data_IF_873243053716
#
_entry.id   IF_873243053716
#
_cell.length_a   1.000
_cell.length_b   1.000
_cell.length_c   1.000
_cell.angle_alpha   90.00
_cell.angle_beta   90.00
_cell.angle_gamma   90.00
#
_symmetry.space_group_name_H-M   'P 1'
#
loop_
_entity.id
_entity.type
_entity.pdbx_description
1 polymer ?
#
# COMPACT_ATOMS: atom_id res chain seq x y z
N UNK A 1 -13.73 7.93 29.38
CA UNK A 1 -13.06 9.05 29.25
C UNK A 1 -13.76 9.42 27.63
N UNK A 2 -13.99 10.23 27.60
CA UNK A 2 -14.24 10.62 26.51
C UNK A 2 -13.36 10.59 25.32
N UNK A 3 -13.16 10.26 24.12
CA UNK A 3 -11.99 10.34 22.93
C UNK A 3 -12.13 11.92 22.76
N UNK A 4 -11.24 12.87 22.93
CA UNK A 4 -10.92 14.19 22.73
C UNK A 4 -10.54 14.02 21.25
N UNK A 5 -11.62 14.17 20.52
CA UNK A 5 -11.97 14.25 19.10
C UNK A 5 -11.10 15.14 18.19
N UNK A 6 -9.83 15.10 17.97
CA UNK A 6 -9.45 15.90 17.51
C UNK A 6 -10.00 16.22 15.86
N UNK A 7 -10.42 17.35 15.92
CA UNK A 7 -10.48 17.91 14.15
C UNK A 7 -10.07 18.11 13.45
N UNK A 8 -9.86 17.30 12.30
CA UNK A 8 -8.91 16.66 11.52
C UNK A 8 -8.63 17.98 10.29
N UNK A 9 -7.62 18.14 9.66
CA UNK A 9 -7.36 19.07 8.76
C UNK A 9 -8.60 19.30 7.75
N UNK A 10 -9.55 18.43 7.48
CA UNK A 10 -10.39 18.78 6.36
C UNK A 10 -11.63 19.05 7.24
N UNK A 11 -12.18 19.16 8.42
CA UNK A 11 -12.96 20.02 9.29
C UNK A 11 -12.64 21.52 9.88
N UNK A 12 -11.35 22.01 9.82
CA UNK A 12 -10.73 23.13 10.01
C UNK A 12 -11.05 23.88 8.98
N UNK A 13 -10.56 23.28 7.44
CA UNK A 13 -10.34 23.98 6.72
C UNK A 13 -11.75 23.89 5.36
N UNK A 14 -12.45 23.05 5.85
CA UNK A 14 -14.03 22.86 5.13
C UNK A 14 -14.00 22.09 4.22
N UNK A 15 -12.85 21.36 3.72
CA UNK A 15 -12.58 20.57 2.43
C UNK A 15 -13.25 18.90 2.69
N UNK A 16 -14.01 18.45 1.79
CA UNK A 16 -14.12 17.04 1.81
C UNK A 16 -12.92 16.36 1.69
N UNK A 17 -12.83 15.43 2.51
CA UNK A 17 -11.89 14.65 2.41
C UNK A 17 -11.85 13.21 1.57
N UNK A 18 -13.42 12.87 0.63
CA UNK A 18 -13.34 11.96 -0.01
C UNK A 18 -14.30 12.24 -0.55
N UNK A 19 -14.32 12.09 -2.27
CA UNK A 19 -15.02 12.02 -3.23
C UNK A 19 -15.83 10.83 -3.97
N UNK A 20 -16.87 10.41 -4.34
CA UNK A 20 -17.29 9.57 -4.96
C UNK A 20 -17.06 9.45 -6.65
N UNK A 21 -16.56 8.85 -7.41
CA UNK A 21 -16.37 8.54 -8.43
C UNK A 21 -17.62 9.03 -9.84
N UNK A 22 -17.28 10.03 -10.75
CA UNK A 22 -18.47 9.92 -11.55
C UNK A 22 -18.58 8.47 -12.34
N UNK A 23 -19.48 8.35 -12.90
CA UNK A 23 -19.81 7.29 -13.76
C UNK A 23 -18.74 6.62 -14.62
N UNK A 24 -18.68 7.89 -15.47
CA UNK A 24 -17.71 7.49 -16.71
C UNK A 24 -16.03 7.60 -16.20
N UNK A 25 -16.00 7.49 -14.58
CA UNK A 25 -14.73 7.62 -14.27
C UNK A 25 -14.00 6.00 -13.13
N UNK A 26 -15.56 5.34 -13.29
CA UNK A 26 -16.10 4.11 -12.22
C UNK A 26 -15.47 2.74 -13.98
N UNK A 27 -14.75 3.42 -14.55
CA UNK A 27 -14.34 2.01 -15.52
C UNK A 27 -13.02 2.32 -15.37
N UNK A 28 -12.32 3.06 -15.36
CA UNK A 28 -10.65 3.33 -14.88
C UNK A 28 -9.75 3.43 -13.27
N UNK A 29 -9.13 3.33 -13.62
CA UNK A 29 -8.25 3.20 -12.26
C UNK A 29 -7.88 4.88 -12.21
N UNK A 30 -7.95 5.26 -10.99
CA UNK A 30 -8.08 7.05 -10.86
C UNK A 30 -7.01 7.19 -9.89
N UNK A 31 -6.10 8.18 -9.97
CA UNK A 31 -5.12 8.14 -8.92
C UNK A 31 -6.19 9.15 -7.59
N UNK A 32 -5.46 8.70 -6.58
CA UNK A 32 -6.34 8.56 -4.97
C UNK A 32 -7.41 7.82 -4.63
N UNK A 33 -7.74 6.78 -5.63
CA UNK A 33 -9.14 5.95 -5.29
C UNK A 33 -9.08 4.85 -4.64
N UNK A 34 -9.62 4.45 -3.76
CA UNK A 34 -9.05 2.96 -3.17
C UNK A 34 -10.03 1.75 -4.06
N UNK A 35 -9.12 0.84 -3.47
CA UNK A 35 -8.96 -0.59 -3.55
C UNK A 35 -8.50 -1.81 -2.58
N UNK A 36 -9.24 -2.91 -2.71
CA UNK A 36 -8.58 -3.95 -2.19
C UNK A 36 -8.05 -4.77 -2.87
N UNK A 37 -6.47 -5.04 -2.12
CA UNK A 37 -5.71 -5.08 -2.81
C UNK A 37 -4.76 -6.34 -1.92
N UNK A 38 -4.21 -7.61 -2.46
CA UNK A 38 -3.13 -8.25 -1.78
C UNK A 38 -1.74 -7.20 -1.32
N UNK A 39 -1.38 -6.68 -0.19
CA UNK A 39 -0.35 -6.27 0.24
C UNK A 39 0.58 -7.19 0.66
N UNK A 40 1.59 -7.95 0.25
CA UNK A 40 2.89 -8.76 0.33
C UNK A 40 3.69 -7.57 1.30
N UNK A 41 4.24 -8.51 2.37
CA UNK A 41 5.38 -8.91 2.90
C UNK A 41 6.15 -9.46 2.82
N UNK A 42 8.04 -8.79 2.82
CA UNK A 42 8.95 -9.66 2.69
C UNK A 42 9.30 -10.17 3.90
N UNK A 43 9.83 -11.43 3.59
CA UNK A 43 9.86 -12.08 4.89
C UNK A 43 11.65 -11.98 5.19
N UNK A 44 11.98 -11.91 6.77
CA UNK A 44 13.16 -11.88 6.86
C UNK A 44 13.74 -13.21 7.70
N UNK A 45 14.70 -13.64 7.54
CA UNK A 45 14.79 -14.53 5.85
C UNK A 45 13.87 -14.79 4.98
N UNK A 46 14.13 -14.59 3.54
CA UNK A 46 13.11 -14.55 2.70
C UNK A 46 12.85 -16.26 2.56
N UNK A 47 11.61 -16.79 2.32
CA UNK A 47 11.38 -18.35 2.28
C UNK A 47 11.15 -18.61 0.79
N UNK A 48 11.85 -19.92 0.52
CA UNK A 48 10.89 -20.53 -0.71
C UNK A 48 11.07 -21.94 -0.62
N UNK A 49 10.06 -22.35 -2.18
CA UNK A 49 10.01 -23.13 -1.68
C UNK A 49 10.85 -23.75 -2.36
N UNK A 50 11.03 -25.31 -1.84
CA UNK A 50 12.01 -26.66 -1.52
C UNK A 50 11.57 -27.55 -2.41
N UNK A 51 11.90 -28.24 -2.91
CA UNK A 51 11.41 -29.59 -3.47
C UNK A 51 11.96 -30.47 -2.10
N UNK A 52 11.24 -31.56 -1.68
CA UNK A 52 11.71 -32.38 -0.65
C UNK A 52 11.81 -33.86 -1.72
N UNK A 53 10.75 -34.03 -2.40
CA UNK A 53 10.44 -35.40 -3.16
C UNK A 53 9.97 -34.97 -4.53
N UNK A 54 10.40 -35.45 -5.58
CA UNK A 54 10.90 -34.98 -6.99
C UNK A 54 10.27 -36.88 -7.31
N UNK A 55 8.99 -36.49 -8.66
CA UNK A 55 8.09 -37.66 -9.37
C UNK A 55 8.54 -36.93 -10.50
N UNK A 56 9.67 -37.64 -11.41
CA UNK A 56 9.78 -37.05 -12.80
C UNK A 56 8.72 -37.63 -13.96
N UNK A 57 7.48 -39.13 -13.13
CA UNK A 57 6.59 -39.16 -13.89
C UNK A 57 5.47 -38.68 -13.83
N UNK A 58 5.50 -38.55 -12.45
CA UNK A 58 4.06 -37.51 -12.07
C UNK A 58 4.62 -36.70 -11.30
N UNK A 59 5.25 -34.99 -12.08
CA UNK A 59 5.64 -33.97 -11.46
C UNK A 59 4.54 -33.84 -10.40
N UNK A 60 3.43 -33.51 -10.44
CA UNK A 60 2.13 -33.36 -9.49
C UNK A 60 2.17 -33.92 -8.11
N UNK A 61 2.38 -34.79 -8.35
CA UNK A 61 2.84 -35.79 -6.85
C UNK A 61 4.09 -35.64 -6.01
N UNK A 62 5.06 -34.59 -6.97
CA UNK A 62 6.04 -34.29 -6.11
C UNK A 62 6.18 -33.12 -4.52
N UNK A 63 6.88 -33.44 -3.86
CA UNK A 63 6.54 -32.71 -2.74
C UNK A 63 7.64 -31.77 -2.08
N UNK A 64 6.59 -30.82 -1.44
CA UNK A 64 7.35 -29.33 -1.53
C UNK A 64 7.48 -29.05 0.15
N UNK A 65 8.59 -28.66 0.23
CA UNK A 65 9.23 -27.64 1.84
C UNK A 65 9.20 -26.44 2.10
N UNK A 66 9.39 -25.66 2.93
CA UNK A 66 8.97 -23.77 3.32
C UNK A 66 10.50 -24.33 3.86
N UNK A 67 11.73 -23.26 3.13
CA UNK A 67 12.64 -23.40 3.74
C UNK A 67 13.23 -21.61 3.95
N UNK A 68 14.41 -21.16 4.47
CA UNK A 68 15.17 -19.70 4.89
C UNK A 68 16.18 -20.13 3.28
N UNK A 69 15.58 -19.26 2.62
CA UNK A 69 16.83 -18.63 1.78
C UNK A 69 18.26 -18.85 2.01
N UNK A 70 18.78 -19.37 1.42
CA UNK A 70 20.44 -19.17 1.74
C UNK A 70 20.79 -19.23 0.32
N UNK A 71 22.03 -18.07 0.00
CA UNK A 71 22.98 -18.02 -1.17
C UNK A 71 23.96 -19.08 -1.27
N UNK A 72 24.34 -19.81 -0.36
CA UNK A 72 25.45 -20.47 -0.29
C UNK A 72 24.99 -22.05 -0.44
N UNK A 73 23.88 -22.61 -0.31
CA UNK A 73 23.14 -23.74 -0.71
C UNK A 73 23.62 -23.82 -2.61
N UNK A 74 24.10 -24.43 -2.90
CA UNK A 74 24.02 -25.17 -4.25
C UNK A 74 23.06 -26.37 -4.06
N UNK A 75 21.64 -25.36 -4.43
CA UNK A 75 20.68 -26.41 -4.35
C UNK A 75 19.53 -26.21 -5.74
N UNK A 76 19.92 -27.98 -6.14
CA UNK A 76 18.84 -28.69 -7.05
C UNK A 76 18.65 -28.17 -8.76
N UNK A 77 18.96 -28.19 -9.58
CA UNK A 77 18.47 -27.81 -10.85
C UNK A 77 17.64 -28.08 -11.85
N UNK A 78 16.57 -28.84 -11.13
CA UNK A 78 15.44 -29.89 -11.53
C UNK A 78 14.46 -28.75 -12.28
N UNK A 79 14.20 -28.35 -13.24
CA UNK A 79 13.15 -27.60 -13.90
C UNK A 79 11.71 -28.66 -13.71
N UNK A 80 11.08 -27.74 -12.98
CA UNK A 80 9.66 -28.13 -12.77
C UNK A 80 8.49 -27.74 -13.55
N UNK A 81 8.11 -28.58 -14.73
CA UNK A 81 7.04 -27.68 -15.80
C UNK A 81 5.48 -27.45 -15.20
N UNK A 82 5.60 -28.10 -14.82
CA UNK A 82 4.25 -27.94 -13.90
C UNK A 82 3.82 -26.69 -13.19
N UNK A 83 4.90 -26.17 -13.31
CA UNK A 83 5.24 -24.38 -12.43
C UNK A 83 5.52 -23.52 -13.46
N UNK A 84 6.35 -23.80 -14.63
CA UNK A 84 7.10 -23.36 -15.37
C UNK A 84 8.41 -23.01 -14.64
N UNK A 85 9.01 -23.63 -14.01
CA UNK A 85 10.01 -23.53 -13.43
C UNK A 85 11.90 -23.77 -14.12
N UNK A 86 12.55 -23.02 -14.58
CA UNK A 86 13.49 -23.80 -15.12
C UNK A 86 14.82 -23.90 -14.14
N UNK A 87 16.06 -24.76 -14.60
CA UNK A 87 16.67 -25.24 -12.74
C UNK A 87 17.29 -23.82 -12.82
N UNK A 88 17.56 -22.54 -13.27
CA UNK A 88 17.69 -21.63 -12.21
C UNK A 88 16.70 -20.91 -11.68
N UNK A 89 15.37 -21.22 -11.55
CA UNK A 89 14.15 -20.72 -11.23
C UNK A 89 14.10 -21.12 -9.85
N UNK A 90 13.28 -20.45 -8.66
CA UNK A 90 12.81 -19.88 -7.34
C UNK A 90 12.03 -19.39 -7.07
N UNK A 91 11.21 -20.32 -6.59
CA UNK A 91 10.13 -19.71 -6.11
C UNK A 91 9.98 -18.79 -4.74
N UNK A 92 9.92 -18.18 -4.70
CA UNK A 92 10.05 -17.09 -3.12
C UNK A 92 8.39 -17.27 -2.60
N UNK A 93 8.29 -17.44 -1.20
CA UNK A 93 6.82 -17.41 -0.52
C UNK A 93 6.69 -15.72 0.34
N UNK A 94 5.90 -15.14 -0.51
CA UNK A 94 5.39 -14.02 0.23
C UNK A 94 3.87 -14.26 0.76
N UNK A 95 4.30 -13.82 1.83
CA UNK A 95 3.03 -13.84 2.66
C UNK A 95 2.37 -12.14 2.81
N UNK A 96 0.84 -12.46 2.38
CA UNK A 96 0.04 -11.40 2.52
C UNK A 96 -1.26 -11.21 3.12
N UNK A 97 -1.61 -9.55 3.25
CA UNK A 97 -3.27 -9.60 3.90
C UNK A 97 -3.89 -8.83 2.32
N UNK A 98 -5.11 -9.14 2.48
CA UNK A 98 -6.25 -8.27 1.40
C UNK A 98 -6.03 -7.16 2.67
N UNK A 99 -6.05 -5.70 1.78
CA UNK A 99 -5.92 -4.45 2.46
C UNK A 99 -6.38 -3.45 1.37
N UNK A 100 -7.38 -2.32 2.14
CA UNK A 100 -7.26 -1.30 1.60
C UNK A 100 -6.10 -0.65 1.16
N UNK A 101 -5.61 -0.10 0.05
CA UNK A 101 -5.07 0.73 -0.54
C UNK A 101 -5.30 1.75 -1.79
N UNK A 102 -4.40 2.44 -1.62
CA UNK A 102 -4.73 3.80 -2.23
C UNK A 102 -4.32 4.00 -3.37
N UNK A 103 -4.57 4.20 -5.00
CA UNK A 103 -3.47 3.94 -6.12
C UNK A 103 -3.43 5.13 -6.29
N UNK A 104 -1.70 5.66 -6.61
CA UNK A 104 -0.62 6.60 -6.35
C UNK A 104 -0.54 6.66 -8.09
N UNK A 105 -0.70 5.65 -8.73
CA UNK A 105 -0.30 5.72 -10.30
C UNK A 105 -0.21 4.38 -10.65
N UNK A 106 0.39 4.20 -12.15
CA UNK A 106 1.26 3.26 -12.70
C UNK A 106 2.76 2.98 -12.99
N UNK A 107 2.78 1.82 -12.76
CA UNK A 107 4.82 1.46 -12.64
C UNK A 107 4.35 0.35 -14.05
N UNK A 108 6.07 0.71 -15.19
CA UNK A 108 5.73 -0.50 -15.91
C UNK A 108 6.74 -1.57 -15.69
N UNK A 109 6.87 -2.94 -15.32
CA UNK A 109 7.66 -3.52 -14.97
C UNK A 109 7.80 -4.84 -16.38
N UNK A 110 8.84 -4.40 -16.79
CA UNK A 110 9.86 -5.53 -17.35
C UNK A 110 9.57 -7.08 -17.05
N UNK A 111 8.79 -7.79 -17.49
CA UNK A 111 8.53 -9.19 -16.64
C UNK A 111 8.89 -10.27 -17.89
N UNK A 112 9.91 -11.50 -17.27
CA UNK A 112 10.37 -12.50 -17.88
C UNK A 112 11.15 -11.97 -19.30
N UNK A 113 12.12 -11.22 -19.08
CA UNK A 113 13.13 -10.82 -19.44
C UNK A 113 14.01 -11.88 -20.38
N UNK A 114 13.91 -11.80 -22.01
CA UNK A 114 14.38 -12.53 -22.41
C UNK A 114 15.86 -12.00 -23.53
N UNK A 115 16.75 -12.80 -22.94
CA UNK A 115 18.08 -12.40 -23.59
C UNK A 115 18.18 -12.93 -25.02
N UNK A 116 17.12 -13.27 -25.72
CA UNK A 116 17.57 -13.35 -27.09
C UNK A 116 16.38 -12.92 -27.68
N UNK A 117 15.66 -12.19 -27.36
CA UNK A 117 14.68 -11.44 -27.88
C UNK A 117 15.14 -9.89 -27.51
N UNK A 118 16.14 -9.73 -26.45
CA UNK A 118 16.10 -8.12 -26.06
C UNK A 118 15.66 -7.82 -24.98
N UNK A 119 14.42 -8.42 -24.69
CA UNK A 119 13.35 -7.62 -23.70
C UNK A 119 12.23 -8.95 -23.53
N UNK A 120 11.86 -8.05 -22.18
CA UNK A 120 10.77 -9.45 -21.61
C UNK A 120 9.09 -8.54 -22.03
N UNK A 121 8.41 -9.54 -21.15
CA UNK A 121 7.03 -9.04 -21.51
C UNK A 121 6.82 -7.73 -20.63
N UNK A 122 6.22 -6.77 -21.04
CA UNK A 122 5.58 -5.57 -20.31
C UNK A 122 4.70 -5.45 -19.51
N UNK A 123 4.53 -5.27 -18.25
CA UNK A 123 3.17 -5.62 -17.65
C UNK A 123 3.46 -4.15 -16.93
N UNK A 124 1.99 -3.47 -17.68
CA UNK A 124 1.45 -2.21 -16.69
C UNK A 124 1.13 -2.61 -15.07
N UNK A 125 1.60 -2.28 -14.03
CA UNK A 125 1.77 -3.06 -12.86
C UNK A 125 0.57 -1.32 -11.95
N UNK A 126 -0.13 -1.53 -10.91
CA UNK A 126 -0.77 -0.05 -10.46
C UNK A 126 0.07 -0.29 -9.37
N UNK A 127 0.68 1.24 -8.75
CA UNK A 127 1.09 1.50 -7.64
C UNK A 127 0.62 2.23 -6.48
N UNK A 128 0.35 1.11 -5.25
CA UNK A 128 -0.74 1.30 -4.43
C UNK A 128 0.07 1.35 -2.80
N UNK A 129 -0.77 2.43 -2.25
CA UNK A 129 -0.16 2.60 -1.07
C UNK A 129 -1.35 1.79 0.35
N UNK A 130 -0.86 1.26 1.19
CA UNK A 130 -1.57 0.26 1.79
C UNK A 130 -2.08 0.98 3.15
N UNK A 131 -3.30 0.54 3.36
CA UNK A 131 -4.05 1.19 4.83
C UNK A 131 -3.95 0.20 5.81
N UNK A 132 -3.59 0.89 6.78
CA UNK A 132 -3.81 -0.02 7.83
C UNK A 132 -4.95 0.92 9.22
N UNK A 133 -6.03 -0.02 9.72
CA UNK A 133 -6.79 0.90 10.91
C UNK A 133 -6.31 0.50 11.83
N UNK A 134 -6.38 1.74 12.83
CA UNK A 134 -5.56 1.25 14.12
C UNK A 134 -6.64 0.64 15.13
N UNK A 135 -5.88 -0.39 15.51
CA UNK A 135 -6.21 -1.21 16.84
C UNK A 135 -6.73 -0.73 17.92
N UNK A 136 -7.56 -0.84 19.03
CA UNK A 136 -7.14 -0.38 20.29
C UNK A 136 -6.41 -0.58 20.90
N UNK A 137 -5.05 -1.26 20.88
CA UNK A 137 -4.07 -1.19 21.76
C UNK A 137 -2.95 0.39 21.22
N UNK A 138 -3.60 0.99 20.07
CA UNK A 138 -2.63 2.54 20.04
C UNK A 138 -3.51 3.54 20.55
N UNK A 139 -2.27 4.23 21.29
CA UNK A 139 -2.77 5.46 22.46
C UNK A 139 -3.09 6.70 21.29
N UNK A 140 -4.43 6.76 21.91
CA UNK A 140 -4.40 8.58 21.05
C UNK A 140 -3.57 9.30 20.90
N UNK A 141 -2.04 9.61 21.44
CA UNK A 141 -1.22 10.23 21.21
C UNK A 141 -0.29 10.26 19.95
N UNK A 142 -0.22 9.02 19.54
CA UNK A 142 0.28 8.09 18.87
C UNK A 142 -0.68 8.30 17.08
N UNK A 143 -2.38 8.48 17.65
CA UNK A 143 -3.29 8.40 16.11
C UNK A 143 -2.90 10.31 16.35
N UNK A 144 -2.93 10.84 17.11
CA UNK A 144 -2.82 12.28 17.23
C UNK A 144 -1.73 13.02 16.25
N UNK A 145 -0.54 12.37 16.87
CA UNK A 145 0.59 12.52 15.85
C UNK A 145 0.75 12.14 14.50
N UNK A 146 0.36 11.37 14.24
CA UNK A 146 -0.24 11.20 12.81
C UNK A 146 -1.19 11.90 12.03
N UNK A 147 -2.11 12.21 12.68
CA UNK A 147 -3.25 13.60 12.06
C UNK A 147 -2.65 14.92 11.85
N UNK A 148 -1.54 15.00 13.03
CA UNK A 148 -0.44 16.74 12.55
C UNK A 148 0.51 16.40 11.65
N UNK A 149 0.58 15.29 10.99
CA UNK A 149 2.07 14.69 9.97
C UNK A 149 3.23 14.40 10.80
N UNK A 150 3.14 14.55 12.25
CA UNK A 150 4.05 14.53 12.85
C UNK A 150 5.26 13.00 12.38
N UNK A 151 4.92 12.22 12.02
CA UNK A 151 5.26 10.79 11.78
C UNK A 151 5.46 10.87 9.93
N UNK A 152 6.45 10.99 9.36
CA UNK A 152 6.66 11.25 7.86
C UNK A 152 6.57 10.05 7.12
N UNK A 153 6.54 8.55 7.99
CA UNK A 153 5.92 7.85 6.88
C UNK A 153 4.29 6.99 6.79
N UNK A 154 4.07 7.91 7.48
CA UNK A 154 2.29 7.35 8.07
C UNK A 154 1.72 8.84 7.54
N UNK A 155 0.31 8.57 6.45
CA UNK A 155 -0.44 9.48 6.71
C UNK A 155 -1.80 8.81 6.92
N UNK A 156 -2.44 10.03 7.51
CA UNK A 156 -3.79 10.13 8.27
C UNK A 156 -4.76 9.88 7.45
N UNK A 157 -5.68 8.86 7.40
CA UNK A 157 -6.61 8.52 6.91
C UNK A 157 -8.08 8.63 7.92
N UNK A 158 -8.95 9.78 7.75
CA UNK A 158 -10.02 10.20 8.53
C UNK A 158 -11.21 9.01 8.42
N UNK A 159 -11.92 8.49 9.40
CA UNK A 159 -13.04 7.71 8.75
C UNK A 159 -14.19 8.64 8.40
N UNK A 160 -14.86 8.14 7.59
CA UNK A 160 -15.81 8.49 6.82
C UNK A 160 -17.06 7.81 6.12
N UNK A 161 -17.91 8.40 6.11
CA UNK A 161 -19.55 7.10 5.39
C UNK A 161 -19.56 7.43 4.05
N UNK A 162 -18.80 8.28 3.40
CA UNK A 162 -18.24 8.70 1.83
C UNK A 162 -17.06 7.99 1.37
N UNK A 163 -16.04 7.56 2.67
CA UNK A 163 -14.97 6.80 1.93
C UNK A 163 -14.50 5.34 3.63
N UNK A 164 -13.56 5.27 4.07
CA UNK A 164 -13.17 4.77 4.76
C UNK A 164 -14.19 4.52 6.42
N UNK A 165 -14.59 3.32 6.67
CA UNK A 165 -15.25 3.06 8.01
C UNK A 165 -14.56 3.71 9.33
N UNK A 166 -12.78 3.00 9.41
CA UNK A 166 -11.93 3.17 10.38
C UNK A 166 -11.12 4.17 10.19
N UNK A 167 -11.03 4.70 11.47
CA UNK A 167 -9.91 5.42 11.36
C UNK A 167 -8.53 5.19 11.37
N UNK A 168 -7.40 5.09 10.41
CA UNK A 168 -6.60 4.43 9.89
C UNK A 168 -5.35 5.32 9.32
N UNK A 169 -4.43 4.84 9.18
CA UNK A 169 -3.03 5.63 8.40
C UNK A 169 -2.29 4.93 7.33
N UNK A 170 -2.31 5.27 6.12
CA UNK A 170 -1.98 4.99 5.29
C UNK A 170 -0.02 4.92 5.61
N UNK A 171 0.87 3.85 4.94
CA UNK A 171 2.14 3.80 5.19
C UNK A 171 3.14 3.47 3.96
N UNK A 172 3.84 4.55 3.96
CA UNK A 172 4.54 4.72 2.95
C UNK A 172 5.94 3.81 2.49
N UNK A 173 6.20 3.23 3.40
CA UNK A 173 7.35 2.64 3.26
C UNK A 173 6.45 1.30 2.87
N UNK A 174 5.17 0.82 2.92
CA UNK A 174 4.46 -0.43 2.32
C UNK A 174 4.23 -0.28 0.59
N UNK A 175 4.63 0.87 0.14
CA UNK A 175 4.07 1.24 -1.21
C UNK A 175 4.68 -0.32 -2.26
N UNK A 176 3.38 -0.55 -2.36
CA UNK A 176 4.29 -1.65 -3.67
C UNK A 176 3.16 -1.67 -4.98
N UNK A 177 3.54 -2.41 -6.11
CA UNK A 177 3.43 -2.30 -7.38
C UNK A 177 2.01 -3.51 -6.86
N UNK A 178 1.09 -3.71 -7.65
CA UNK A 178 0.20 -4.74 -7.38
C UNK A 178 -0.70 -4.90 -8.96
N UNK A 179 -0.51 -6.08 -9.41
CA UNK A 179 -1.08 -6.37 -10.73
C UNK A 179 -2.63 -5.95 -10.32
N UNK A 180 -3.51 -5.34 -12.11
CA UNK A 180 -4.68 -4.95 -11.65
C UNK A 180 -5.73 -6.05 -11.61
N UNK A 181 -5.46 -7.13 -12.19
CA UNK A 181 -6.71 -8.41 -11.69
C UNK A 181 -6.67 -8.78 -10.65
N UNK A 182 -5.78 -8.45 -9.23
CA UNK A 182 -5.66 -8.67 -8.36
C UNK A 182 -6.38 -7.62 -6.82
N UNK A 183 -6.99 -6.49 -8.04
CA UNK A 183 -7.34 -5.12 -7.17
C UNK A 183 -9.00 -5.29 -7.46
N UNK A 184 -9.53 -4.96 -6.40
CA UNK A 184 -11.20 -4.97 -6.15
C UNK A 184 -11.46 -3.21 -5.85
N UNK A 185 -12.67 -2.75 -6.56
CA UNK A 185 -13.05 -1.64 -6.09
C UNK A 185 -13.01 -1.35 -4.73
N UNK A 186 -12.91 -0.53 -3.73
CA UNK A 186 -13.43 -0.24 -2.75
C UNK A 186 -14.89 0.71 -2.88
N UNK A 187 -15.79 0.41 -2.03
CA UNK A 187 -16.89 1.07 -2.37
C UNK A 187 -17.38 1.42 -0.73
N UNK A 188 -17.67 2.86 -0.73
CA UNK A 188 -18.24 2.95 -0.01
C UNK A 188 -19.93 2.76 0.56
N UNK A 189 -20.45 2.81 2.14
CA UNK A 189 -22.23 2.65 2.49
C UNK A 189 -22.99 2.99 1.31
N UNK A 190 -22.73 3.70 0.42
CA UNK A 190 -23.74 3.95 -0.53
C UNK A 190 -23.54 2.63 -2.08
N UNK A 191 -22.58 1.92 -1.58
CA UNK A 191 -21.83 0.95 -2.76
C UNK A 191 -21.41 1.41 -4.18
N UNK A 192 -20.76 2.61 -3.75
CA UNK A 192 -19.97 3.50 -4.91
C UNK A 192 -18.64 3.65 -4.67
N UNK A 193 -17.74 3.84 -5.58
CA UNK A 193 -16.78 3.58 -5.37
C UNK A 193 -15.88 5.04 -5.53
N UNK A 194 -15.03 5.32 -4.44
CA UNK A 194 -14.75 6.73 -4.28
C UNK A 194 -13.16 7.11 -4.17
N UNK A 195 -12.91 8.16 -4.06
CA UNK A 195 -10.98 8.61 -4.12
C UNK A 195 -11.16 9.97 -3.41
N UNK A 196 -9.53 9.65 -2.84
CA UNK A 196 -9.34 11.10 -2.01
C UNK A 196 -9.60 12.51 -2.83
N UNK A 197 -10.23 13.36 -2.39
CA UNK A 197 -10.79 14.67 -2.92
C UNK A 197 -9.26 15.26 -3.18
N UNK A 198 -9.22 15.76 -4.28
CA UNK A 198 -8.22 17.28 -4.94
C UNK A 198 -6.86 17.69 -4.27
N UNK A 199 -7.80 17.99 -2.63
CA UNK A 199 -7.56 18.68 -1.79
C UNK A 199 -6.26 17.61 -0.96
N UNK A 200 -7.10 16.71 -0.67
CA UNK A 200 -6.45 15.59 0.66
C UNK A 200 -5.42 14.88 0.01
N UNK A 201 -5.78 14.84 -1.58
CA UNK A 201 -4.46 13.69 -2.71
C UNK A 201 -3.32 15.07 -2.43
N UNK A 202 -3.39 16.65 -2.82
CA UNK A 202 -2.07 17.25 -2.57
C UNK A 202 -1.77 17.08 -0.99
N UNK A 203 -2.32 16.67 -0.20
CA UNK A 203 -1.76 16.70 1.19
C UNK A 203 -0.92 15.55 1.08
N UNK A 204 -1.85 14.56 0.51
CA UNK A 204 -1.00 13.15 0.42
C UNK A 204 0.65 13.11 -0.56
N UNK A 205 0.25 13.65 -1.28
CA UNK A 205 1.78 14.31 -2.20
C UNK A 205 2.75 14.65 -2.01
N UNK A 206 2.56 15.99 -1.21
CA UNK A 206 3.39 16.58 -0.29
C UNK A 206 3.93 16.09 1.32
N UNK A 207 3.28 15.34 1.54
CA UNK A 207 3.43 13.99 2.77
C UNK A 207 4.55 12.90 1.90
N UNK A 208 4.36 12.83 1.58
CA UNK A 208 5.13 11.36 0.66
C UNK A 208 6.74 12.39 -0.36
N UNK A 209 6.41 13.29 -1.05
CA UNK A 209 7.56 14.10 -1.00
C UNK A 209 8.57 14.42 -0.06
N UNK A 210 8.05 14.70 1.10
CA UNK A 210 8.17 15.02 2.65
C UNK A 210 9.17 13.63 3.18
N UNK A 211 8.22 12.49 3.02
CA UNK A 211 8.90 10.98 3.85
C UNK A 211 9.89 10.86 2.81
N UNK A 212 10.24 10.98 1.56
CA UNK A 212 10.92 10.60 0.29
C UNK A 212 12.47 11.27 -0.27
N UNK A 213 12.11 12.60 -0.22
CA UNK A 213 13.20 13.65 -0.06
C UNK A 213 13.68 14.90 0.96
N UNK A 214 12.87 14.19 2.30
CA UNK A 214 12.57 15.54 3.34
C UNK A 214 12.85 16.78 3.28
N UNK A 215 11.95 16.90 1.59
CA UNK A 215 11.48 18.11 1.01
C UNK A 215 9.81 18.14 0.71
N UNK A 216 8.82 19.33 1.63
CA UNK A 216 7.75 19.72 0.54
C UNK A 216 7.77 20.09 -0.52
N UNK A 217 6.81 19.07 -1.03
CA UNK A 217 6.39 19.18 -2.90
C UNK A 217 5.78 20.75 -2.90
N UNK A 218 5.10 21.31 -1.93
CA UNK A 218 4.39 22.88 -1.79
C UNK A 218 4.43 23.27 -0.51
N UNK A 219 5.76 24.32 -0.71
CA UNK A 219 5.87 24.91 0.75
C UNK A 219 5.15 25.68 1.49
N UNK A 220 3.89 26.40 0.46
CA UNK A 220 2.49 27.39 1.66
C UNK A 220 2.11 26.37 1.84
N UNK A 221 1.33 25.47 1.80
CA UNK A 221 0.62 24.10 1.92
C UNK A 221 1.43 23.23 3.14
N UNK A 222 2.97 23.59 3.39
CA UNK A 222 3.44 22.73 4.71
C UNK A 222 3.33 24.08 5.47
N UNK A 223 3.67 25.16 5.37
CA UNK A 223 3.26 26.20 6.23
C UNK A 223 1.60 25.93 7.10
N UNK A 224 0.85 25.91 6.27
CA UNK A 224 -0.74 25.54 6.61
C UNK A 224 -0.87 24.25 7.60
N UNK A 225 0.06 23.37 7.45
CA UNK A 225 -0.28 22.06 7.88
C UNK A 225 0.53 22.31 8.84
N UNK A 226 1.80 23.25 9.16
CA UNK A 226 2.67 23.14 10.51
C UNK A 226 1.95 24.09 11.44
N UNK A 227 1.00 24.86 10.80
CA UNK A 227 0.14 26.39 11.43
C UNK A 227 -0.59 25.34 12.46
N UNK A 228 -1.51 24.47 11.39
CA UNK A 228 -2.64 23.57 12.15
C UNK A 228 -1.68 22.79 12.88
N UNK A 229 -0.72 21.38 13.15
CA UNK A 229 -0.25 21.01 13.81
C UNK A 229 -0.02 21.87 14.86
N UNK A 230 0.28 23.41 14.88
CA UNK A 230 0.85 23.63 16.52
C UNK A 230 -0.84 24.29 16.68
N UNK A 231 -1.46 24.31 16.18
CA UNK A 231 -3.19 24.60 16.74
C UNK A 231 -3.45 23.44 17.72
N UNK A 232 -3.41 22.38 16.98
CA UNK A 232 -3.74 20.53 17.30
C UNK A 232 -2.84 20.60 18.88
N UNK A 233 -1.73 21.36 18.80
CA UNK A 233 -0.89 20.84 20.15
C UNK A 233 -1.17 21.59 21.08
N UNK A 234 -1.64 22.97 20.78
CA UNK A 234 -1.91 23.69 21.79
C UNK A 234 -3.08 23.05 22.42
N UNK A 235 -4.04 22.76 21.51
CA UNK A 235 -5.66 22.45 22.01
C UNK A 235 -5.88 21.26 22.94
N UNK A 236 -4.85 20.64 22.86
CA UNK A 236 -4.89 19.49 23.78
C UNK A 236 -3.30 19.38 24.60
N UNK A 237 -2.86 20.56 24.59
CA UNK A 237 -1.97 20.84 25.75
C UNK A 237 -0.47 19.64 25.94
N UNK A 238 0.08 19.66 24.30
CA UNK A 238 1.16 19.52 24.06
C UNK A 238 2.08 20.49 24.15
N UNK A 239 3.23 20.53 24.82
CA UNK A 239 4.34 21.55 24.46
C UNK A 239 5.83 20.47 23.94
#
# INVERSE_FOLDING_TARGET
MGHLGVEWIGDISGFEVYEELEPKERMSFQIGQFYLGPVKYPLTPPKVLEIDEYDPVEEEKSTFRIASYNSNKLQQQIPIKSLNLRSEDRLYILQGKLRPVIVLGYCDAEWLYDPMTKGGIWEKLILCLPIFTFKASHSQDYVVKIQIFEIPNLFYIRPSNKGVSGESAARFELIQPIHKGDLQPLKNLNERPFKLSGNTLKVLWNHLCIFLTARPLFEELQKDLQAYAELIKEKIGWH
#
